data_IF_137215275121
#
_entry.id   IF_137215275121
#
_cell.length_a   1.000
_cell.length_b   1.000
_cell.length_c   1.000
_cell.angle_alpha   90.00
_cell.angle_beta   90.00
_cell.angle_gamma   90.00
#
_symmetry.space_group_name_H-M   'P 1'
#
loop_
_entity.id
_entity.type
_entity.pdbx_description
1 polymer ?
#
# COMPACT_ATOMS: atom_id res chain seq x y z
N UNK A 1 -37.57 -26.20 17.06
CA UNK A 1 -36.36 -26.08 16.31
C UNK A 1 -35.66 -24.98 15.43
N UNK A 2 -35.15 -24.29 16.67
CA UNK A 2 -34.39 -23.00 15.95
C UNK A 2 -33.13 -22.99 15.83
N UNK A 3 -32.77 -23.14 14.38
CA UNK A 3 -31.78 -23.50 13.56
C UNK A 3 -30.85 -21.74 14.23
N UNK A 4 -29.70 -21.92 15.27
CA UNK A 4 -28.55 -21.04 15.74
C UNK A 4 -27.74 -21.08 14.64
N UNK A 5 -27.66 -20.89 13.93
CA UNK A 5 -26.39 -20.96 12.76
C UNK A 5 -25.46 -19.62 13.60
N UNK A 6 -24.47 -19.78 14.06
CA UNK A 6 -23.42 -18.30 13.91
C UNK A 6 -23.48 -17.41 12.84
N UNK A 7 -23.44 -16.24 13.32
CA UNK A 7 -23.31 -15.10 12.47
C UNK A 7 -22.32 -15.78 12.03
N UNK A 8 -22.50 -15.96 10.47
CA UNK A 8 -20.75 -16.30 9.22
C UNK A 8 -20.44 -14.70 10.01
N UNK A 9 -18.94 -15.17 10.77
CA UNK A 9 -17.73 -13.77 11.17
C UNK A 9 -16.95 -13.34 9.94
N UNK A 10 -17.24 -12.52 9.24
CA UNK A 10 -16.39 -12.17 7.99
C UNK A 10 -16.58 -10.59 7.70
N UNK A 11 -15.57 -10.10 7.17
CA UNK A 11 -15.61 -8.66 6.44
C UNK A 11 -16.79 -8.47 5.81
N UNK A 12 -17.35 -7.62 5.61
CA UNK A 12 -18.72 -7.15 4.58
C UNK A 12 -17.71 -6.25 3.54
N UNK A 13 -18.51 -6.26 2.64
CA UNK A 13 -17.62 -5.97 1.22
C UNK A 13 -17.31 -4.70 1.30
N UNK A 14 -18.04 -3.52 1.71
CA UNK A 14 -17.03 -2.01 1.77
C UNK A 14 -16.69 -1.92 2.85
N UNK A 15 -16.33 -2.97 4.29
CA UNK A 15 -15.01 -2.58 5.04
C UNK A 15 -14.09 -3.61 4.40
N UNK A 16 -13.97 -4.38 3.67
CA UNK A 16 -13.07 -5.42 2.71
C UNK A 16 -12.37 -4.20 1.98
N UNK A 17 -13.13 -3.71 1.16
CA UNK A 17 -12.97 -2.66 -0.19
C UNK A 17 -11.89 -1.70 0.49
N UNK A 18 -12.64 -0.76 1.64
CA UNK A 18 -12.35 0.30 1.99
C UNK A 18 -10.86 -0.08 2.92
N UNK A 19 -10.81 -1.48 3.87
CA UNK A 19 -9.53 -1.66 4.41
C UNK A 19 -8.49 -2.05 3.19
N UNK A 20 -8.67 -2.22 1.89
CA UNK A 20 -8.39 -3.25 1.00
C UNK A 20 -7.30 -2.01 0.39
N UNK A 21 -8.30 -0.90 0.18
CA UNK A 21 -7.74 0.19 -0.09
C UNK A 21 -7.07 0.94 0.76
N UNK A 22 -7.78 1.16 1.46
CA UNK A 22 -6.66 2.12 2.79
C UNK A 22 -5.02 1.12 2.97
N UNK A 23 -4.95 -0.14 2.85
CA UNK A 23 -3.75 -0.77 3.06
C UNK A 23 -2.83 -0.73 1.42
N UNK A 24 -4.01 -0.74 -0.03
CA UNK A 24 -2.86 -0.92 -0.95
C UNK A 24 -2.86 0.60 -1.60
N UNK A 25 -3.55 1.35 -1.42
CA UNK A 25 -3.64 3.03 -1.95
C UNK A 25 -2.97 4.09 -1.06
N UNK A 26 -1.80 3.85 -0.01
CA UNK A 26 -1.62 4.27 0.90
C UNK A 26 -0.21 4.68 -0.20
N UNK A 27 0.88 4.83 0.52
CA UNK A 27 2.50 5.14 0.09
C UNK A 27 2.10 5.21 -1.64
N UNK A 28 1.89 3.68 -2.08
CA UNK A 28 2.07 3.36 -3.53
C UNK A 28 0.78 4.26 -4.47
N UNK A 29 0.26 4.79 -4.23
CA UNK A 29 -0.54 5.76 -5.15
C UNK A 29 0.31 7.18 -4.91
N UNK A 30 0.68 7.44 -4.23
CA UNK A 30 1.79 8.71 -4.18
C UNK A 30 3.55 8.37 -4.56
N UNK A 31 3.64 7.19 -4.84
CA UNK A 31 4.68 7.08 -5.74
C UNK A 31 4.42 6.96 -6.97
N UNK A 32 3.42 6.90 -7.32
CA UNK A 32 2.89 6.59 -9.13
C UNK A 32 3.49 8.62 -9.85
N UNK A 33 2.91 9.60 -9.15
CA UNK A 33 3.93 10.59 -9.86
C UNK A 33 5.28 10.79 -10.13
N UNK A 34 5.97 10.21 -9.15
CA UNK A 34 7.39 9.95 -9.01
C UNK A 34 8.16 9.31 -10.00
N UNK A 35 7.42 7.91 -10.18
CA UNK A 35 7.70 6.75 -10.85
C UNK A 35 7.63 7.16 -12.31
N UNK A 36 6.55 8.28 -12.51
CA UNK A 36 6.14 9.31 -14.00
C UNK A 36 7.39 9.57 -14.18
N UNK A 37 7.33 10.84 -13.35
CA UNK A 37 8.41 11.33 -13.68
C UNK A 37 10.18 11.28 -13.82
N UNK A 38 10.26 9.94 -13.43
CA UNK A 38 11.32 9.13 -13.45
C UNK A 38 11.50 8.40 -14.80
N UNK A 39 10.31 7.57 -15.23
CA UNK A 39 10.33 6.96 -16.48
C UNK A 39 10.03 7.57 -17.41
N UNK A 40 9.21 9.05 -17.25
CA UNK A 40 8.63 9.41 -18.72
C UNK A 40 7.25 8.60 -18.49
N UNK A 41 6.23 9.39 -19.70
CA UNK A 41 4.98 8.91 -20.16
C UNK A 41 4.81 7.09 -20.73
N UNK A 42 6.24 6.97 -21.36
CA UNK A 42 6.01 5.32 -21.67
C UNK A 42 5.78 4.31 -20.50
N UNK A 43 6.52 5.02 -19.29
CA UNK A 43 6.54 3.92 -18.02
C UNK A 43 5.36 3.59 -17.70
N UNK A 44 3.77 4.32 -18.28
CA UNK A 44 2.55 3.90 -17.81
C UNK A 44 2.29 2.59 -18.43
N UNK A 45 2.91 2.36 -19.67
CA UNK A 45 2.71 0.83 -20.19
C UNK A 45 3.09 0.29 -19.29
N UNK A 46 4.62 0.13 -18.48
CA UNK A 46 4.65 -0.85 -17.69
C UNK A 46 4.01 -1.26 -16.37
N UNK A 47 3.33 0.39 -15.88
CA UNK A 47 2.29 -0.05 -14.69
C UNK A 47 1.22 -0.48 -15.31
N UNK A 48 0.17 -0.13 -16.00
CA UNK A 48 -0.70 -0.96 -16.77
C UNK A 48 -0.81 -2.46 -17.35
N UNK A 49 0.91 -2.91 -17.64
CA UNK A 49 1.10 -4.01 -17.29
C UNK A 49 1.23 -4.83 -16.03
N UNK A 50 1.75 -4.13 -15.16
CA UNK A 50 2.01 -4.64 -13.95
C UNK A 50 0.67 -5.34 -13.06
N UNK A 51 -0.49 -3.83 -13.40
CA UNK A 51 -1.75 -4.14 -13.38
C UNK A 51 -2.69 -4.85 -13.81
N UNK A 52 -2.56 -5.46 -14.99
CA UNK A 52 -2.87 -6.32 -15.60
C UNK A 52 -2.52 -7.77 -15.30
N UNK A 53 -1.48 -7.90 -15.09
CA UNK A 53 -0.95 -9.00 -14.55
C UNK A 53 -1.05 -9.34 -12.47
N UNK A 54 -1.34 -8.01 -11.96
CA UNK A 54 -2.20 -8.42 -10.56
C UNK A 54 -3.46 -8.70 -10.63
N UNK A 55 -4.19 -8.19 -11.57
CA UNK A 55 -5.60 -8.76 -11.29
C UNK A 55 -5.44 -10.58 -11.85
N UNK A 56 -5.16 -11.08 -12.87
CA UNK A 56 -4.83 -11.80 -13.43
C UNK A 56 -4.39 -12.89 -12.09
N UNK A 57 -3.55 -12.63 -11.44
CA UNK A 57 -2.42 -13.46 -10.47
C UNK A 57 -4.05 -13.71 -9.27
N UNK A 58 -4.45 -12.45 -9.02
CA UNK A 58 -5.48 -12.43 -7.92
C UNK A 58 -6.49 -13.22 -8.32
N UNK A 59 -6.79 -13.75 -9.16
CA UNK A 59 -8.22 -14.55 -9.65
C UNK A 59 -7.70 -15.53 -9.69
N UNK A 60 -6.77 -16.03 -10.44
CA UNK A 60 -5.66 -17.53 -9.67
C UNK A 60 -5.21 -17.80 -8.50
N UNK A 61 -5.10 -16.72 -7.58
CA UNK A 61 -5.24 -17.09 -6.44
C UNK A 61 -6.22 -17.55 -5.81
N UNK A 62 -7.45 -16.81 -5.92
CA UNK A 62 -8.80 -17.06 -5.90
C UNK A 62 -9.00 -18.58 -5.63
N UNK A 63 -9.16 -19.18 -7.71
CA UNK A 63 -9.37 -20.52 -7.95
C UNK A 63 -8.18 -21.37 -7.40
N UNK A 64 -6.80 -21.13 -7.06
CA UNK A 64 -6.25 -21.94 -6.25
C UNK A 64 -6.91 -22.12 -4.84
N UNK A 65 -7.23 -21.36 -4.00
CA UNK A 65 -7.78 -21.31 -2.76
C UNK A 65 -9.18 -22.16 -2.92
N UNK A 66 -9.97 -22.07 -3.69
CA UNK A 66 -11.18 -22.53 -3.86
C UNK A 66 -10.75 -23.74 -4.64
N UNK A 67 -9.97 -24.69 -4.96
CA UNK A 67 -9.53 -25.92 -5.34
C UNK A 67 -9.72 -27.19 -4.43
N UNK A 68 -9.41 -26.47 -2.94
CA UNK A 68 -9.30 -27.53 -1.88
C UNK A 68 -9.15 -26.72 -0.68
N UNK A 69 -10.78 -27.62 -0.03
CA UNK A 69 -10.98 -27.23 1.35
C UNK A 69 -9.83 -26.63 2.38
N UNK A 70 -8.05 -27.09 1.69
CA UNK A 70 -7.37 -27.30 2.79
C UNK A 70 -6.44 -26.25 2.60
N UNK A 71 -6.67 -25.39 1.49
CA UNK A 71 -5.58 -24.43 1.38
C UNK A 71 -6.50 -23.39 1.83
N UNK A 72 -6.12 -22.26 3.00
CA UNK A 72 -6.64 -21.40 3.66
C UNK A 72 -5.39 -20.01 3.78
N UNK A 73 -4.26 -20.45 3.20
CA UNK A 73 -3.06 -19.40 3.45
C UNK A 73 -2.09 -19.49 2.07
N UNK A 74 -1.62 -18.12 1.90
CA UNK A 74 -0.78 -18.46 0.78
C UNK A 74 0.29 -19.33 1.02
N UNK A 75 1.42 -19.65 1.81
CA UNK A 75 2.37 -20.37 1.85
C UNK A 75 1.25 -22.06 1.42
N UNK A 76 -0.17 -22.37 1.77
CA UNK A 76 -0.80 -23.62 1.46
C UNK A 76 -0.93 -23.76 -0.07
N UNK A 77 -1.07 -22.73 -0.87
CA UNK A 77 -0.95 -22.93 -2.04
C UNK A 77 0.05 -23.48 -2.84
N UNK A 78 1.39 -23.27 -2.38
CA UNK A 78 2.97 -23.99 -2.03
C UNK A 78 2.66 -25.22 -1.90
N UNK A 79 2.39 -25.52 -0.70
CA UNK A 79 2.00 -26.96 -0.97
C UNK A 79 1.16 -27.73 -1.28
N UNK A 80 0.22 -27.47 -1.74
CA UNK A 80 -0.98 -27.86 -2.60
C UNK A 80 0.19 -28.32 -4.24
N UNK A 81 1.12 -27.53 -4.30
CA UNK A 81 1.51 -26.90 -5.94
C UNK A 81 3.08 -28.00 -5.65
N UNK A 82 3.81 -28.24 -4.60
CA UNK A 82 5.25 -28.54 -4.74
C UNK A 82 5.54 -29.25 -3.23
N UNK A 83 4.68 -29.65 -2.45
CA UNK A 83 4.61 -30.00 -1.19
C UNK A 83 5.19 -29.49 0.22
N UNK A 84 5.61 -30.19 0.53
CA UNK A 84 6.82 -29.86 1.95
C UNK A 84 7.59 -28.40 1.85
N UNK A 85 8.34 -28.71 0.88
CA UNK A 85 9.26 -27.58 0.14
C UNK A 85 8.86 -26.02 -0.29
N UNK A 86 7.80 -26.93 -1.06
CA UNK A 86 6.85 -25.13 -1.91
C UNK A 86 6.31 -24.70 -0.66
N UNK A 87 5.98 -25.20 0.57
CA UNK A 87 5.43 -24.76 1.66
C UNK A 87 6.21 -23.31 2.17
N UNK A 88 7.59 -23.81 2.42
CA UNK A 88 8.28 -23.41 3.25
C UNK A 88 8.83 -22.20 2.30
N UNK A 89 9.15 -22.33 1.01
CA UNK A 89 9.73 -21.38 0.34
C UNK A 89 8.91 -20.49 0.18
N UNK A 90 7.50 -20.59 -0.17
CA UNK A 90 6.67 -19.58 -0.11
C UNK A 90 6.06 -19.24 0.91
N UNK A 91 6.25 -19.46 2.36
CA UNK A 91 6.28 -19.05 3.70
C UNK A 91 7.32 -17.90 3.48
N UNK A 92 8.71 -18.27 3.30
CA UNK A 92 9.61 -17.39 3.43
C UNK A 92 9.61 -16.29 3.15
N UNK A 93 9.49 -16.59 1.28
CA UNK A 93 9.55 -15.28 0.54
C UNK A 93 7.88 -14.25 1.35
N UNK A 94 6.91 -14.59 1.26
CA UNK A 94 5.54 -14.09 2.24
C UNK A 94 6.13 -13.02 3.44
N UNK A 95 6.91 -13.78 4.57
CA UNK A 95 7.19 -13.29 5.78
C UNK A 95 8.54 -12.05 5.29
N UNK A 96 9.19 -12.77 4.27
CA UNK A 96 10.49 -11.48 3.99
C UNK A 96 10.04 -10.22 3.60
N UNK A 97 8.56 -10.21 2.51
CA UNK A 97 8.13 -9.52 1.78
C UNK A 97 7.41 -8.41 2.95
N UNK A 98 6.65 -9.24 3.88
CA UNK A 98 6.07 -8.47 4.69
C UNK A 98 6.27 -7.61 5.67
N UNK A 99 7.78 -7.96 6.32
CA UNK A 99 8.97 -7.87 7.02
C UNK A 99 9.70 -6.47 6.17
N UNK A 100 10.25 -6.38 5.16
CA UNK A 100 10.48 -5.66 3.78
C UNK A 100 9.51 -4.34 4.11
N UNK A 101 8.55 -4.45 3.50
CA UNK A 101 7.03 -3.44 3.52
C UNK A 101 6.66 -2.61 4.70
N UNK A 102 7.15 -3.52 5.61
CA UNK A 102 7.61 -2.43 7.49
C UNK A 102 8.07 -2.05 7.65
N UNK A 103 9.24 -2.46 7.05
CA UNK A 103 10.78 -1.68 7.06
C UNK A 103 10.45 -0.40 6.67
N UNK A 104 9.99 -0.15 4.94
CA UNK A 104 9.99 0.93 4.44
C UNK A 104 8.95 1.85 4.74
N UNK A 105 7.83 1.31 5.59
CA UNK A 105 7.02 2.01 5.81
C UNK A 105 7.72 3.29 7.28
N UNK A 106 8.29 2.19 8.27
CA UNK A 106 9.00 3.03 9.27
C UNK A 106 10.41 3.90 8.60
N UNK A 107 10.80 3.88 7.11
CA UNK A 107 11.47 4.58 7.17
C UNK A 107 10.79 5.58 6.73
N UNK A 108 9.98 5.60 5.90
CA UNK A 108 9.29 7.04 5.38
C UNK A 108 8.42 7.85 6.38
N UNK A 109 8.10 7.17 7.76
CA UNK A 109 7.49 7.90 8.22
C UNK A 109 9.58 8.42 9.17
N UNK A 110 10.07 7.82 9.32
CA UNK A 110 10.95 8.34 9.44
C UNK A 110 11.89 9.87 8.74
N UNK A 111 11.49 9.28 7.53
CA UNK A 111 11.82 10.39 6.29
C UNK A 111 10.87 11.90 6.70
N UNK A 112 9.20 11.63 7.03
CA UNK A 112 8.82 12.30 6.81
C UNK A 112 8.93 13.13 8.20
N UNK A 113 9.19 12.50 9.06
CA UNK A 113 9.41 13.36 10.45
C UNK A 113 10.83 14.04 10.75
N UNK A 114 11.62 13.60 10.41
CA UNK A 114 12.87 14.47 10.00
C UNK A 114 13.02 15.84 9.70
N UNK A 115 11.57 15.38 8.47
CA UNK A 115 11.92 16.88 7.48
C UNK A 115 10.66 17.97 7.67
N UNK A 116 9.31 17.41 8.54
CA UNK A 116 8.99 18.27 9.34
C UNK A 116 9.94 18.78 11.16
N UNK A 117 10.47 17.87 11.15
CA UNK A 117 11.46 18.37 12.51
C UNK A 117 13.34 18.72 12.38
N UNK A 118 13.42 19.41 11.07
CA UNK A 118 15.09 19.41 10.61
C UNK A 118 15.96 19.36 11.86
N UNK A 119 15.57 19.99 12.74
CA UNK A 119 16.72 20.79 13.75
C UNK A 119 16.67 19.86 15.05
N UNK A 120 15.27 18.54 14.88
CA UNK A 120 15.71 17.67 15.86
C UNK A 120 16.75 16.60 16.34
N UNK A 121 17.68 16.74 17.49
CA UNK A 121 18.98 16.32 17.53
C UNK A 121 18.42 15.47 18.39
N UNK A 122 19.11 14.00 18.38
CA UNK A 122 18.83 12.95 19.46
C UNK A 122 20.31 12.50 19.43
N UNK A 123 20.47 12.26 20.86
CA UNK A 123 21.66 12.05 21.32
C UNK A 123 20.86 10.78 21.68
N UNK A 124 21.91 9.29 21.45
CA UNK A 124 21.42 8.09 22.43
C UNK A 124 22.72 7.66 22.86
N UNK A 125 23.02 7.09 24.10
CA UNK A 125 24.06 6.43 24.25
C UNK A 125 25.37 7.24 24.54
N UNK A 126 25.39 8.50 24.04
CA UNK A 126 26.85 9.28 24.03
C UNK A 126 26.90 9.53 22.33
N UNK A 127 26.42 8.94 21.87
CA UNK A 127 26.58 8.84 20.14
C UNK A 127 25.20 9.55 19.47
N UNK A 128 26.20 10.54 18.33
CA UNK A 128 25.16 11.63 18.01
C UNK A 128 24.44 10.78 16.85
N UNK A 129 22.84 10.64 17.11
CA UNK A 129 22.40 9.73 16.38
C UNK A 129 21.67 10.69 15.15
N UNK A 130 21.26 10.44 13.54
CA UNK A 130 20.46 11.47 12.90
C UNK A 130 19.56 11.98 12.66
N UNK A 131 19.15 12.87 12.73
CA UNK A 131 17.58 13.18 12.66
C UNK A 131 16.57 12.37 11.86
N UNK A 132 16.79 11.63 10.97
CA UNK A 132 16.04 10.65 10.73
C UNK A 132 15.83 9.01 11.36
N UNK A 133 17.78 8.37 11.76
CA UNK A 133 17.78 7.53 12.26
C UNK A 133 16.96 7.60 13.57
N UNK A 134 16.92 8.59 14.42
CA UNK A 134 16.18 8.72 16.06
C UNK A 134 14.84 8.54 15.58
N UNK A 135 13.97 9.19 14.41
CA UNK A 135 12.94 9.52 14.04
C UNK A 135 12.32 7.98 14.25
N UNK A 136 13.15 7.48 13.05
CA UNK A 136 12.22 6.08 12.58
C UNK A 136 12.96 5.02 13.94
N UNK A 137 13.73 5.32 15.09
CA UNK A 137 14.34 4.54 16.21
C UNK A 137 12.69 4.54 17.06
N UNK A 138 12.43 6.44 17.28
CA UNK A 138 11.50 6.37 18.54
C UNK A 138 9.91 5.50 17.97
N UNK A 139 9.42 5.90 16.38
CA UNK A 139 8.79 5.46 15.94
C UNK A 139 8.65 3.79 16.04
N UNK A 140 9.87 2.99 15.64
CA UNK A 140 9.62 1.92 16.09
C UNK A 140 9.23 1.26 17.19
N UNK A 141 9.96 2.31 18.64
CA UNK A 141 9.61 1.89 19.69
C UNK A 141 8.02 2.13 20.15
N UNK A 142 8.01 3.28 19.40
CA UNK A 142 6.03 2.64 19.95
C UNK A 142 5.38 2.34 19.03
N UNK A 143 5.36 2.03 18.00
CA UNK A 143 4.39 0.79 16.83
C UNK A 143 5.34 -0.74 17.81
N UNK A 144 6.32 -0.99 18.13
CA UNK A 144 6.83 -2.38 19.18
C UNK A 144 5.59 -2.64 19.94
N UNK A 145 4.96 -2.07 20.97
CA UNK A 145 4.08 -2.41 21.96
C UNK A 145 2.91 -2.51 20.85
N UNK A 146 2.28 -2.08 20.16
CA UNK A 146 1.11 -2.18 18.96
C UNK A 146 0.90 -3.54 18.74
N UNK A 147 2.52 -4.01 18.37
CA UNK A 147 2.74 -5.86 17.91
C UNK A 147 1.89 -6.86 18.93
N UNK A 148 2.24 -6.32 20.41
CA UNK A 148 2.38 -7.56 21.03
C UNK A 148 0.83 -7.27 21.66
N UNK A 149 0.16 -6.11 20.95
CA UNK A 149 -1.42 -6.12 21.80
C UNK A 149 -2.30 -7.26 21.22
N UNK A 150 -2.37 -8.24 21.50
CA UNK A 150 -3.90 -9.25 21.53
C UNK A 150 -5.49 -9.01 21.65
N UNK A 151 -5.13 -7.59 21.83
CA UNK A 151 -6.81 -7.30 22.34
C UNK A 151 -7.03 -6.55 21.08
N UNK A 152 -7.85 -7.56 20.24
CA UNK A 152 -8.60 -6.82 18.80
C UNK A 152 -9.42 -5.41 18.83
N UNK A 153 -9.73 -5.19 20.23
CA UNK A 153 -10.25 -3.95 20.52
C UNK A 153 -9.53 -2.61 20.47
N UNK A 154 -8.07 -2.75 21.10
CA UNK A 154 -7.28 -1.36 20.53
C UNK A 154 -6.87 -1.82 19.38
N UNK A 155 -6.59 -2.56 18.84
CA UNK A 155 -6.45 -2.09 16.96
C UNK A 155 -7.23 -1.73 16.69
N UNK A 156 -8.62 -1.78 16.99
CA UNK A 156 -10.21 -1.18 16.24
C UNK A 156 -10.20 0.76 16.63
N UNK A 157 -9.64 1.19 17.71
CA UNK A 157 -8.92 2.02 18.27
C UNK A 157 -8.04 3.10 17.59
N UNK A 158 -6.91 2.47 17.19
CA UNK A 158 -5.88 2.42 16.39
C UNK A 158 -6.15 2.64 14.99
N UNK A 159 -6.98 1.88 14.60
CA UNK A 159 -7.42 1.85 12.70
C UNK A 159 -8.64 3.09 12.52
N UNK A 160 -9.15 3.65 14.15
CA UNK A 160 -10.23 4.38 13.59
C UNK A 160 -9.51 5.83 14.13
N UNK A 161 -8.45 6.16 14.89
CA UNK A 161 -7.57 7.03 14.46
C UNK A 161 -6.97 7.22 13.22
N UNK A 162 -6.64 6.04 12.74
CA UNK A 162 -5.60 6.12 11.30
C UNK A 162 -6.89 6.80 10.42
N UNK A 163 -8.23 6.40 10.49
CA UNK A 163 -8.91 6.81 9.25
C UNK A 163 -9.53 8.40 9.67
N UNK A 164 -8.94 8.47 10.99
CA UNK A 164 -9.51 10.48 11.42
C UNK A 164 -8.46 11.08 10.69
N UNK A 165 -7.09 10.47 10.71
CA UNK A 165 -5.81 11.34 10.28
C UNK A 165 -5.98 11.24 8.50
N UNK A 166 -6.53 10.24 8.09
CA UNK A 166 -6.71 10.21 6.73
C UNK A 166 -7.77 11.13 6.01
N UNK A 167 -8.59 11.35 6.50
CA UNK A 167 -9.84 12.34 6.85
C UNK A 167 -9.10 13.51 6.23
N UNK A 168 -8.32 13.96 7.55
CA UNK A 168 -7.72 15.95 7.57
C UNK A 168 -6.60 15.71 6.63
N UNK A 169 -5.67 14.68 6.72
CA UNK A 169 -4.40 14.73 5.34
C UNK A 169 -5.13 14.80 4.15
N UNK A 170 -6.68 14.08 3.94
CA UNK A 170 -7.21 14.53 2.28
C UNK A 170 -8.00 16.03 1.50
N UNK A 171 -8.38 16.69 3.29
CA UNK A 171 -9.43 17.70 3.21
C UNK A 171 -7.99 18.86 2.89
N UNK A 172 -6.98 18.40 3.74
CA UNK A 172 -5.69 19.55 3.99
C UNK A 172 -5.38 19.76 2.42
N UNK A 173 -4.89 18.51 1.56
CA UNK A 173 -4.40 18.41 0.49
C UNK A 173 -5.63 18.67 -0.54
N UNK A 174 -6.69 18.86 -0.16
CA UNK A 174 -7.30 19.49 -1.25
C UNK A 174 -7.56 20.80 -1.19
N UNK A 175 -7.57 21.46 -0.04
CA UNK A 175 -7.69 22.66 0.30
C UNK A 175 -6.23 23.57 -0.31
N UNK A 176 -5.08 22.80 0.32
CA UNK A 176 -4.13 23.97 -0.94
C UNK A 176 -4.07 23.30 -1.70
N UNK A 177 -4.72 22.71 -2.85
CA UNK A 177 -4.62 22.04 -3.99
C UNK A 177 -5.44 23.33 -4.90
N UNK A 178 -6.63 23.52 -3.88
CA UNK A 178 -7.86 24.33 -4.39
C UNK A 178 -7.35 26.03 -4.16
N UNK A 179 -6.71 26.18 -3.59
CA UNK A 179 -7.03 27.60 -2.49
C UNK A 179 -5.35 28.22 -3.03
N UNK A 180 -4.42 27.59 -2.68
CA UNK A 180 -2.97 27.61 -2.84
C UNK A 180 -2.12 27.43 -3.77
N UNK A 181 -2.63 27.43 -5.05
CA UNK A 181 -2.25 27.26 -6.24
C UNK A 181 -1.28 26.31 -6.86
N UNK A 182 -0.72 25.67 -5.62
CA UNK A 182 0.62 24.48 -5.63
C UNK A 182 0.12 23.88 -6.70
N UNK A 183 1.01 23.81 -7.72
CA UNK A 183 0.74 22.54 -8.98
C UNK A 183 2.25 22.91 -9.38
N UNK A 184 2.87 21.83 -9.93
CA UNK A 184 4.10 21.71 -11.07
C UNK A 184 4.32 21.76 -12.03
N UNK A 185 4.77 22.44 -12.86
CA UNK A 185 4.77 22.94 -14.38
C UNK A 185 6.47 22.18 -14.68
N UNK A 186 6.16 20.84 -15.08
CA UNK A 186 7.50 20.07 -15.56
C UNK A 186 6.90 19.67 -17.06
N UNK A 187 7.21 20.22 -17.84
CA UNK A 187 7.18 19.82 -19.29
C UNK A 187 7.59 18.37 -19.72
N UNK A 188 6.71 17.71 -19.99
CA UNK A 188 6.26 15.92 -19.59
C UNK A 188 7.77 15.67 -20.57
N UNK A 189 8.92 14.71 -19.85
CA UNK A 189 9.72 14.06 -20.97
C UNK A 189 9.39 12.64 -21.40
N UNK A 190 8.94 12.20 -23.09
CA UNK A 190 8.55 11.26 -23.47
C UNK A 190 8.72 9.96 -22.92
N UNK A 191 9.94 9.53 -22.65
CA UNK A 191 10.63 8.56 -21.59
C UNK A 191 12.51 8.64 -21.25
N UNK A 192 12.43 8.58 -20.38
CA UNK A 192 14.03 7.92 -19.39
C UNK A 192 13.97 6.95 -19.01
N UNK A 193 15.36 6.38 -19.90
CA UNK A 193 15.65 5.06 -19.87
C UNK A 193 16.61 4.81 -18.26
N UNK A 194 17.03 5.93 -17.79
CA UNK A 194 17.96 5.75 -16.73
C UNK A 194 17.37 5.34 -15.19
N UNK A 195 15.74 6.39 -15.44
CA UNK A 195 14.83 6.21 -14.23
C UNK A 195 13.65 4.72 -14.54
N UNK A 196 13.92 4.43 -16.31
CA UNK A 196 12.73 3.11 -15.55
C UNK A 196 12.82 2.24 -14.64
N UNK A 197 14.18 1.81 -14.07
CA UNK A 197 13.97 0.78 -12.89
C UNK A 197 13.28 1.34 -12.06
N UNK A 198 13.81 2.68 -11.55
CA UNK A 198 13.44 3.02 -10.49
C UNK A 198 10.90 3.35 -10.62
N UNK A 199 10.73 3.54 -11.84
CA UNK A 199 9.72 3.50 -11.92
C UNK A 199 9.00 2.17 -12.20
N UNK A 200 9.64 1.05 -12.69
CA UNK A 200 8.98 -0.03 -12.64
C UNK A 200 8.90 -0.76 -10.79
N UNK A 201 10.00 -0.27 -9.99
CA UNK A 201 10.40 -0.39 -8.36
C UNK A 201 9.32 -0.60 -8.10
N UNK A 202 8.93 1.32 -8.66
CA UNK A 202 8.03 2.10 -7.40
C UNK A 202 6.35 1.81 -7.87
N UNK A 203 6.12 1.47 -9.32
CA UNK A 203 4.62 0.67 -9.65
C UNK A 203 4.68 -0.63 -9.08
N UNK A 204 5.46 -1.32 -8.96
CA UNK A 204 5.24 -3.00 -8.36
C UNK A 204 5.22 -2.87 -6.67
N UNK A 205 6.14 -1.59 -6.53
CA UNK A 205 5.42 -1.48 -4.66
C UNK A 205 4.07 -0.68 -4.27
N UNK A 206 3.35 -0.32 -5.42
CA UNK A 206 2.26 0.30 -5.49
C UNK A 206 0.87 -0.78 -5.93
N UNK A 207 1.33 -2.06 -5.68
CA UNK A 207 0.74 -3.31 -6.17
C UNK A 207 1.24 -4.43 -5.25
N UNK A 208 2.18 -4.45 -3.87
CA UNK A 208 2.68 -4.90 -3.45
C UNK A 208 1.78 -5.79 -2.30
N UNK A 209 0.91 -5.49 -2.05
CA UNK A 209 -0.68 -5.62 -0.97
C UNK A 209 -1.27 -6.44 -2.09
N UNK A 210 -0.59 -7.17 -3.61
CA UNK A 210 -1.35 -8.26 -3.97
C UNK A 210 -1.10 -9.94 -2.92
N UNK A 211 0.30 -9.77 -2.34
CA UNK A 211 0.57 -10.88 -1.20
C UNK A 211 -0.56 -10.86 -0.06
N UNK A 212 -1.44 -9.96 0.46
CA UNK A 212 -2.36 -10.15 1.30
C UNK A 212 -3.65 -10.69 0.65
N UNK A 213 -3.49 -10.99 -0.63
CA UNK A 213 -5.27 -11.37 -0.88
C UNK A 213 -5.34 -12.54 -0.83
N UNK A 214 -4.96 -13.59 -0.32
CA UNK A 214 -5.47 -14.62 -0.04
C UNK A 214 -5.98 -14.92 1.59
N UNK A 215 -5.34 -13.79 2.15
CA UNK A 215 -5.94 -13.41 3.91
C UNK A 215 -7.21 -12.14 3.76
N UNK A 216 -6.97 -11.57 2.69
CA UNK A 216 -8.44 -10.75 2.73
C UNK A 216 -9.40 -11.32 2.01
N UNK A 217 -9.56 -12.51 1.10
CA UNK A 217 -10.27 -13.58 0.26
C UNK A 217 -11.09 -14.59 1.55
N UNK A 218 -9.74 -15.09 2.40
CA UNK A 218 -10.91 -16.25 3.10
C UNK A 218 -10.86 -15.64 4.51
N UNK A 219 -10.84 -14.46 4.55
CA UNK A 219 -11.72 -13.33 5.58
C UNK A 219 -13.38 -13.19 5.18
N UNK A 220 -13.55 -12.76 3.79
CA UNK A 220 -14.55 -12.31 3.40
C UNK A 220 -15.63 -12.65 3.72
N UNK A 221 -17.10 -12.42 4.09
CA UNK A 221 -18.15 -12.69 4.02
C UNK A 221 -18.79 -13.48 2.94
N UNK A 222 -18.66 -12.80 1.99
CA UNK A 222 -19.14 -13.54 0.82
C UNK A 222 -17.97 -13.25 -0.39
N UNK A 223 -17.30 -14.37 -0.22
CA UNK A 223 -16.21 -14.21 -0.89
C UNK A 223 -16.63 -14.43 -2.83
N UNK A 224 -18.20 -14.17 -3.06
CA UNK A 224 -18.32 -13.97 -4.75
C UNK A 224 -18.20 -13.01 -5.07
N UNK A 225 -17.78 -11.78 -3.86
CA UNK A 225 -17.81 -10.39 -4.24
C UNK A 225 -16.08 -10.36 -4.76
N UNK A 226 -14.83 -11.25 -4.28
CA UNK A 226 -13.63 -10.90 -4.30
C UNK A 226 -13.37 -10.30 -5.36
N UNK A 227 -13.76 -11.17 -6.72
CA UNK A 227 -13.32 -10.48 -8.35
C UNK A 227 -13.49 -8.83 -8.35
N UNK A 228 -14.48 -8.47 -7.84
CA UNK A 228 -14.63 -7.06 -7.62
C UNK A 228 -14.13 -6.14 -6.76
N UNK A 229 -13.63 -6.78 -5.44
CA UNK A 229 -12.77 -6.00 -4.54
C UNK A 229 -11.02 -5.87 -5.49
N UNK A 230 -11.04 -7.43 -6.00
CA UNK A 230 -9.49 -7.17 -6.92
C UNK A 230 -9.26 -6.35 -7.93
N UNK A 231 -10.60 -5.63 -8.48
CA UNK A 231 -11.14 -5.37 -9.37
C UNK A 231 -10.78 -3.67 -9.72
N UNK A 232 -11.45 -3.19 -8.24
CA UNK A 232 -11.44 -1.77 -7.49
C UNK A 232 -10.49 -1.65 -7.09
N UNK A 233 -9.24 -2.49 -6.58
CA UNK A 233 -8.46 -2.06 -5.79
C UNK A 233 -7.13 -1.93 -7.24
N UNK A 234 -7.17 -3.08 -8.27
CA UNK A 234 -6.49 -2.42 -9.20
C UNK A 234 -6.75 -1.77 -10.46
N UNK A 235 -7.96 -1.06 -10.44
CA UNK A 235 -8.48 0.35 -11.12
C UNK A 235 -8.11 1.71 -10.32
N UNK A 236 -8.09 1.42 -8.92
CA UNK A 236 -8.15 2.48 -7.84
C UNK A 236 -6.93 3.56 -8.24
N UNK A 237 -5.86 3.09 -8.46
CA UNK A 237 -4.50 3.92 -8.83
C UNK A 237 -4.74 3.99 -10.77
N UNK A 238 -4.75 3.10 -11.41
CA UNK A 238 -6.02 3.88 -12.91
C UNK A 238 -6.78 4.81 -13.04
N UNK A 239 -7.40 4.67 -11.97
CA UNK A 239 -8.18 5.89 -11.73
C UNK A 239 -7.57 7.44 -11.40
N UNK A 240 -6.91 7.13 -10.62
CA UNK A 240 -6.07 7.94 -9.64
C UNK A 240 -5.39 8.70 -10.58
N UNK A 241 -4.08 8.14 -11.35
CA UNK A 241 -3.18 8.43 -12.80
C UNK A 241 -4.08 9.16 -13.87
N UNK A 242 -5.53 8.67 -14.17
CA UNK A 242 -6.32 9.20 -15.32
C UNK A 242 -6.69 10.57 -14.48
N UNK A 243 -7.30 10.77 -13.52
CA UNK A 243 -7.85 12.38 -12.82
C UNK A 243 -6.95 12.73 -12.36
N UNK A 244 -5.65 12.53 -12.17
CA UNK A 244 -4.09 13.44 -12.24
C UNK A 244 -3.99 13.95 -13.54
N UNK A 245 -4.12 13.18 -14.93
CA UNK A 245 -3.38 13.32 -16.04
C UNK A 245 -4.87 14.43 -16.60
N UNK A 246 -6.09 14.19 -16.11
CA UNK A 246 -7.60 14.52 -16.99
C UNK A 246 -7.60 16.39 -16.70
N UNK A 247 -6.75 16.88 -15.08
CA UNK A 247 -6.68 18.44 -15.52
C UNK A 247 -6.15 18.65 -15.57
N UNK A 248 -4.98 18.32 -16.97
CA UNK A 248 -4.18 18.83 -17.72
C UNK A 248 -5.06 19.69 -18.69
N UNK A 249 -6.27 20.58 -18.61
CA UNK A 249 -6.73 21.96 -19.08
C UNK A 249 -6.55 22.92 -18.25
N UNK A 250 -5.82 22.99 -17.32
CA UNK A 250 -5.24 24.03 -16.72
C UNK A 250 -4.64 23.53 -15.40
N UNK A 251 -3.14 23.40 -15.53
CA UNK A 251 -2.16 23.47 -14.48
C UNK A 251 -2.00 21.70 -14.38
N UNK A 252 -0.98 21.10 -14.59
CA UNK A 252 -0.26 20.22 -13.85
C UNK A 252 -0.20 19.97 -12.39
N UNK A 253 -1.04 18.94 -11.85
CA UNK A 253 -1.31 18.48 -10.57
C UNK A 253 -0.08 17.86 -10.60
N UNK A 254 1.52 18.23 -10.35
CA UNK A 254 2.27 17.29 -9.76
C UNK A 254 2.01 17.67 -8.29
N UNK A 255 1.29 17.14 -7.59
CA UNK A 255 0.70 16.98 -5.98
C UNK A 255 1.50 16.79 -4.79
N UNK A 256 2.26 18.44 -4.56
CA UNK A 256 2.76 18.39 -3.31
C UNK A 256 3.29 18.04 -2.48
N UNK A 257 4.31 16.74 -2.79
CA UNK A 257 4.37 15.89 -1.77
C UNK A 257 6.54 16.20 -1.73
N UNK A 258 6.50 16.85 -3.00
CA UNK A 258 8.17 16.92 -3.95
C UNK A 258 9.18 17.99 -4.00
N UNK A 259 8.47 18.99 -3.59
CA UNK A 259 9.00 20.87 -4.29
C UNK A 259 9.73 21.01 -3.09
N UNK A 260 9.23 20.45 -1.52
CA UNK A 260 10.18 20.87 -0.57
C UNK A 260 10.45 20.35 0.41
N UNK A 261 11.16 18.96 -0.72
CA UNK A 261 11.94 17.85 -0.04
C UNK A 261 13.22 17.71 -0.53
N UNK A 262 13.81 19.17 -1.10
CA UNK A 262 15.42 18.61 -1.42
C UNK A 262 15.90 19.90 -0.42
#
# INVERSE_FOLDING_TARGET
MENNTPPKSGTGFFKTCFNGVNALSGVGILSIPYALSQGGWLSLLIFLTIAIICFYTGILLQRCIDSSSLVKTYPDIGELAFGRKGKIIVAIFLYLELYLVAIDFLILEGDNLEKLFPNANFHAAGLKVGSKQGFVLIFSLLVLPTTWLRSLNMLAYVALGGVMASVILIASVLWVGTFDGVGFHKKGVPVDWSGMPTAMSLYAFCFSGHAVFPMIYTGMRNRKTFPTVSKTEVLSPVYFVHFSMDRDKYNCYEVLFYSKWH
#
